data_IF_935849580553
#
_entry.id   IF_935849580553
#
_cell.length_a   1.000
_cell.length_b   1.000
_cell.length_c   1.000
_cell.angle_alpha   90.00
_cell.angle_beta   90.00
_cell.angle_gamma   90.00
#
_symmetry.space_group_name_H-M   'P 1'
#
loop_
_entity.id
_entity.type
_entity.pdbx_description
1 polymer ?
#
# COMPACT_ATOMS: atom_id res chain seq x y z
N UNK A 1 -41.01 46.32 1.49
CA UNK A 1 -40.04 45.62 0.70
C UNK A 1 -38.33 44.59 1.30
N UNK A 2 -39.26 43.77 1.81
CA UNK A 2 -38.38 43.16 2.87
C UNK A 2 -38.86 41.41 2.52
N UNK A 3 -39.21 40.52 2.04
CA UNK A 3 -39.78 39.21 2.21
C UNK A 3 -39.05 38.55 1.01
N UNK A 4 -38.89 39.04 -0.30
CA UNK A 4 -38.35 38.92 -1.29
C UNK A 4 -37.01 37.96 -1.68
N UNK A 5 -35.96 38.87 -0.29
CA UNK A 5 -34.87 38.22 -0.46
C UNK A 5 -34.13 37.30 0.39
N UNK A 6 -35.35 36.39 1.55
CA UNK A 6 -35.08 35.12 2.10
C UNK A 6 -35.30 33.90 1.64
N UNK A 7 -36.06 34.19 0.27
CA UNK A 7 -36.59 33.34 -0.37
C UNK A 7 -35.51 32.49 -1.02
N UNK A 8 -34.52 33.01 -1.91
CA UNK A 8 -33.60 32.81 -3.03
C UNK A 8 -32.53 32.04 -2.14
N UNK A 9 -32.08 31.57 -1.12
CA UNK A 9 -30.76 30.90 -0.14
C UNK A 9 -31.76 29.58 0.25
N UNK A 10 -33.15 29.87 0.57
CA UNK A 10 -33.30 28.51 1.16
C UNK A 10 -34.15 27.55 0.13
N UNK A 11 -34.10 27.93 -1.25
CA UNK A 11 -34.54 26.66 -2.59
C UNK A 11 -33.22 26.06 -3.05
N UNK A 12 -32.43 26.84 -2.79
CA UNK A 12 -30.85 26.30 -3.63
C UNK A 12 -30.31 25.45 -2.64
N UNK A 13 -30.48 25.21 -1.58
CA UNK A 13 -29.65 24.49 -0.91
C UNK A 13 -30.86 22.87 -1.21
N UNK A 14 -31.77 22.65 -1.17
CA UNK A 14 -32.93 21.30 -1.57
C UNK A 14 -32.22 21.26 -3.03
N UNK A 15 -32.21 22.55 -3.98
CA UNK A 15 -31.90 22.04 -5.39
C UNK A 15 -30.69 21.40 -5.61
N UNK A 16 -29.27 21.76 -4.65
CA UNK A 16 -28.14 21.51 -4.62
C UNK A 16 -28.45 19.76 -3.94
N UNK A 17 -28.70 19.79 -2.93
CA UNK A 17 -29.27 17.81 -2.11
C UNK A 17 -29.47 17.40 -3.36
N UNK A 18 -30.63 17.46 -4.61
CA UNK A 18 -31.74 17.03 -5.43
C UNK A 18 -30.40 16.81 -6.50
N UNK A 19 -29.34 17.61 -6.68
CA UNK A 19 -28.54 17.60 -7.79
C UNK A 19 -27.57 16.28 -7.39
N UNK A 20 -26.93 16.41 -6.11
CA UNK A 20 -26.08 15.42 -5.49
C UNK A 20 -26.44 14.14 -5.26
N UNK A 21 -27.70 13.73 -5.06
CA UNK A 21 -28.55 12.71 -4.77
C UNK A 21 -28.74 12.38 -6.47
N UNK A 22 -29.43 13.20 -7.19
CA UNK A 22 -29.57 12.49 -8.56
C UNK A 22 -28.03 12.06 -9.42
N UNK A 23 -26.88 12.88 -8.85
CA UNK A 23 -25.51 12.28 -9.42
C UNK A 23 -24.82 11.00 -8.51
N UNK A 24 -25.73 10.81 -7.31
CA UNK A 24 -25.12 9.63 -6.49
C UNK A 24 -25.79 8.52 -7.10
N UNK A 25 -27.03 8.78 -7.60
CA UNK A 25 -28.20 7.43 -8.18
C UNK A 25 -27.73 6.71 -8.55
N UNK A 26 -26.34 6.39 -10.06
CA UNK A 26 -25.96 5.63 -10.60
C UNK A 26 -25.41 5.05 -9.69
N UNK A 27 -24.07 5.46 -8.73
CA UNK A 27 -23.42 4.89 -7.59
C UNK A 27 -23.99 3.81 -7.08
N UNK A 28 -25.54 4.16 -6.27
CA UNK A 28 -26.63 3.67 -5.93
C UNK A 28 -26.67 2.16 -6.42
N UNK A 29 -27.38 2.35 -7.78
CA UNK A 29 -28.17 1.44 -8.79
C UNK A 29 -26.97 0.34 -9.13
N UNK A 30 -25.57 1.23 -9.04
CA UNK A 30 -24.33 -0.28 -9.69
C UNK A 30 -24.02 -0.87 -8.48
N UNK A 31 -24.41 -0.01 -7.01
CA UNK A 31 -24.08 -0.71 -5.44
C UNK A 31 -25.03 -1.63 -5.52
N UNK A 32 -26.15 -1.07 -5.57
CA UNK A 32 -27.49 -2.27 -5.50
C UNK A 32 -27.45 -3.85 -6.67
N UNK A 33 -26.91 -3.43 -6.99
CA UNK A 33 -26.62 -4.21 -8.56
C UNK A 33 -25.43 -5.08 -8.02
N UNK A 34 -24.36 -4.94 -7.02
CA UNK A 34 -23.30 -5.52 -6.62
C UNK A 34 -22.14 -5.48 -8.42
N UNK A 35 -22.14 -4.27 -8.83
CA UNK A 35 -21.28 -4.04 -9.87
C UNK A 35 -20.69 -2.88 -9.47
N UNK A 36 -20.86 -2.20 -8.14
CA UNK A 36 -20.11 -1.10 -8.08
C UNK A 36 -18.71 -1.92 -7.52
N UNK A 37 -18.41 -3.09 -6.67
CA UNK A 37 -17.07 -2.91 -5.94
C UNK A 37 -15.99 -3.29 -6.80
N UNK A 38 -16.44 -4.47 -7.92
CA UNK A 38 -15.66 -4.55 -8.99
C UNK A 38 -15.04 -3.23 -9.87
N UNK A 39 -16.59 -2.28 -9.88
CA UNK A 39 -15.98 -1.35 -11.05
C UNK A 39 -14.68 -0.08 -10.28
N UNK A 40 -15.03 -0.51 -9.06
CA UNK A 40 -14.09 0.35 -7.96
C UNK A 40 -12.77 -0.21 -8.13
N UNK A 41 -12.63 -1.68 -7.77
CA UNK A 41 -11.29 -2.66 -7.95
C UNK A 41 -10.87 -2.40 -9.38
N UNK A 42 -11.38 -2.14 -10.22
CA UNK A 42 -11.17 -1.55 -11.60
C UNK A 42 -10.57 -0.08 -11.98
N UNK A 43 -11.03 0.51 -11.60
CA UNK A 43 -10.77 2.01 -11.79
C UNK A 43 -9.80 2.68 -10.43
N UNK A 44 -9.88 1.88 -9.40
CA UNK A 44 -8.85 2.68 -8.29
C UNK A 44 -7.37 2.54 -8.86
N UNK A 45 -6.85 1.04 -9.37
CA UNK A 45 -5.74 0.97 -9.35
C UNK A 45 -5.08 2.19 -10.65
N UNK A 46 -5.75 2.50 -11.21
CA UNK A 46 -4.95 3.76 -12.56
C UNK A 46 -5.18 5.32 -12.02
N UNK A 47 -6.11 5.20 -11.13
CA UNK A 47 -5.94 6.44 -10.54
C UNK A 47 -5.27 6.54 -9.25
N UNK A 48 -4.57 5.71 -8.50
CA UNK A 48 -3.65 5.32 -7.40
C UNK A 48 -2.30 5.63 -7.96
N UNK A 49 -2.09 4.67 -8.94
CA UNK A 49 -0.84 4.52 -9.99
C UNK A 49 -0.21 5.96 -10.36
N UNK A 50 -1.14 6.80 -11.18
CA UNK A 50 -1.03 8.30 -11.93
C UNK A 50 -0.96 9.56 -10.15
N UNK A 51 -1.55 9.39 -9.25
CA UNK A 51 -1.41 10.02 -7.83
C UNK A 51 -0.51 9.64 -7.07
N UNK A 52 -0.30 8.43 -6.81
CA UNK A 52 0.81 7.96 -6.03
C UNK A 52 2.91 8.13 -6.97
N UNK A 53 2.47 8.09 -8.12
CA UNK A 53 4.00 8.65 -9.23
C UNK A 53 4.07 9.91 -8.41
N UNK A 54 2.78 10.84 -8.43
CA UNK A 54 3.19 11.91 -7.83
C UNK A 54 3.95 12.50 -6.79
N UNK A 55 3.32 11.48 -5.59
CA UNK A 55 3.42 11.91 -4.31
C UNK A 55 4.51 11.24 -3.87
N UNK A 56 4.72 9.97 -4.46
CA UNK A 56 6.62 9.80 -4.61
C UNK A 56 7.74 10.17 -4.98
N UNK A 57 7.49 11.09 -6.28
CA UNK A 57 8.16 12.09 -6.55
C UNK A 57 8.85 12.81 -5.41
N UNK A 58 7.97 13.76 -4.76
CA UNK A 58 8.25 14.29 -3.94
C UNK A 58 9.01 13.95 -2.52
N UNK A 59 8.30 12.72 -2.40
CA UNK A 59 9.34 11.81 -1.06
C UNK A 59 10.36 11.02 -1.34
N UNK A 60 11.31 11.45 -2.71
CA UNK A 60 12.12 10.30 -3.54
C UNK A 60 13.57 10.42 -2.82
N UNK A 61 13.59 11.51 -1.79
CA UNK A 61 15.06 11.65 -1.28
C UNK A 61 14.93 10.87 0.36
N UNK A 62 13.95 11.24 1.23
CA UNK A 62 13.37 10.32 2.31
C UNK A 62 12.91 8.42 2.12
N UNK A 63 12.73 7.98 0.57
CA UNK A 63 12.69 6.89 0.45
C UNK A 63 13.92 6.14 -0.13
N UNK A 64 15.17 7.36 -0.40
CA UNK A 64 16.56 6.83 -0.80
C UNK A 64 17.37 6.43 0.09
N UNK A 65 17.02 7.26 1.38
CA UNK A 65 17.47 6.87 2.67
C UNK A 65 16.78 5.73 3.58
N UNK A 66 15.46 5.33 3.11
CA UNK A 66 14.93 4.88 4.04
C UNK A 66 15.39 3.40 3.57
N UNK A 67 15.48 3.43 2.37
CA UNK A 67 15.58 2.09 1.47
C UNK A 67 17.40 1.70 1.33
N UNK A 68 18.22 2.72 1.68
CA UNK A 68 19.62 2.68 1.84
C UNK A 68 20.40 1.30 2.42
N UNK A 69 19.84 1.05 3.52
CA UNK A 69 20.32 -0.16 4.29
C UNK A 69 19.85 -1.38 3.92
N UNK A 70 19.02 -1.56 2.57
CA UNK A 70 18.08 -2.90 2.33
C UNK A 70 19.36 -4.09 2.13
N UNK A 71 20.41 -3.38 1.22
CA UNK A 71 21.48 -4.63 1.02
C UNK A 71 22.68 -4.76 2.14
N UNK A 72 21.96 -4.34 3.94
CA UNK A 72 22.84 -4.84 4.90
C UNK A 72 21.91 -6.02 5.81
N UNK A 73 20.52 -6.29 4.83
CA UNK A 73 19.72 -7.42 5.76
C UNK A 73 19.68 -8.97 4.44
N UNK A 74 21.02 -8.60 3.74
CA UNK A 74 21.30 -9.82 2.71
C UNK A 74 22.01 -10.86 3.11
N UNK A 75 20.55 -12.32 3.55
CA UNK A 75 20.91 -13.74 4.52
C UNK A 75 22.07 -14.12 3.95
N UNK A 76 22.59 -15.42 4.05
CA UNK A 76 23.61 -16.23 3.97
C UNK A 76 23.86 -16.51 2.32
N UNK A 77 22.47 -16.76 1.36
CA UNK A 77 22.15 -16.59 0.09
C UNK A 77 22.85 -16.13 -0.59
N UNK A 78 22.94 -14.99 -0.46
CA UNK A 78 23.48 -13.82 -1.10
C UNK A 78 23.13 -12.87 -2.00
N UNK A 79 21.42 -13.29 -1.81
CA UNK A 79 20.60 -12.44 -2.45
C UNK A 79 19.39 -12.00 -1.00
N UNK A 80 19.27 -10.72 -1.34
CA UNK A 80 17.70 -10.17 -0.81
C UNK A 80 16.73 -10.56 -0.83
N UNK A 81 16.15 -11.43 -0.63
CA UNK A 81 14.16 -11.93 -0.03
C UNK A 81 13.60 -11.18 0.15
N UNK A 82 12.79 -10.06 -0.71
CA UNK A 82 11.62 -8.66 -0.05
C UNK A 82 10.43 -9.00 -0.55
N UNK A 83 9.43 -8.78 0.42
CA UNK A 83 8.34 -9.07 0.75
C UNK A 83 7.57 -7.73 0.65
N UNK A 84 6.65 -6.94 -0.59
CA UNK A 84 6.17 -6.03 -0.14
C UNK A 84 4.92 -6.09 0.10
N UNK A 85 4.31 -5.33 1.15
CA UNK A 85 2.73 -5.76 1.41
C UNK A 85 2.34 -4.37 0.38
N UNK A 86 1.11 -4.59 0.22
CA UNK A 86 0.37 -3.68 -0.58
C UNK A 86 1.56 -2.94 -1.50
N UNK A 87 1.88 -2.95 -2.49
CA UNK A 87 3.18 -3.14 -3.52
C UNK A 87 1.98 -2.07 -4.28
N UNK A 88 0.85 -2.07 -4.65
CA UNK A 88 -0.06 -1.56 -5.64
C UNK A 88 0.99 -1.73 -6.82
N UNK A 89 1.28 -0.23 -7.24
CA UNK A 89 1.42 0.49 -8.75
C UNK A 89 2.90 -0.29 -8.99
N UNK A 90 3.74 -0.57 -7.63
CA UNK A 90 5.37 -1.10 -7.47
C UNK A 90 6.34 0.43 -7.44
N UNK A 91 5.99 1.26 -6.44
CA UNK A 91 6.42 2.33 -6.85
C UNK A 91 7.75 2.85 -6.27
N UNK A 92 8.10 1.36 -5.57
CA UNK A 92 8.74 1.66 -4.51
C UNK A 92 10.08 0.84 -5.07
N UNK A 93 10.32 0.23 -6.66
CA UNK A 93 10.83 -0.79 -6.78
C UNK A 93 12.35 -0.29 -7.53
N UNK A 94 12.07 1.19 -7.83
CA UNK A 94 13.27 1.79 -7.99
C UNK A 94 14.48 2.38 -7.19
N UNK A 95 13.76 2.14 -5.75
CA UNK A 95 15.29 1.90 -4.37
C UNK A 95 15.53 1.08 -4.01
N UNK A 96 15.11 -0.06 -4.55
CA UNK A 96 15.56 -1.50 -3.88
C UNK A 96 16.73 -2.11 -4.51
N UNK A 97 17.99 -2.45 -3.93
CA UNK A 97 18.72 -2.89 -4.34
C UNK A 97 18.84 -3.99 -5.66
N UNK A 98 20.03 -3.83 -6.42
CA UNK A 98 20.29 -4.97 -7.67
C UNK A 98 20.08 -6.14 -7.14
N UNK A 99 19.91 -7.28 -7.63
CA UNK A 99 19.77 -8.62 -7.65
C UNK A 99 18.66 -8.94 -6.44
N UNK A 100 17.97 -8.00 -6.30
CA UNK A 100 16.43 -8.31 -5.06
C UNK A 100 15.55 -8.76 -5.60
N UNK A 101 15.29 -10.45 -4.80
CA UNK A 101 13.89 -10.87 -4.67
C UNK A 101 12.75 -10.76 -4.25
N UNK A 102 12.09 -10.03 -5.21
CA UNK A 102 11.18 -9.56 -4.70
C UNK A 102 9.62 -10.54 -4.64
N UNK A 103 8.81 -10.42 -3.72
CA UNK A 103 7.42 -10.84 -3.69
C UNK A 103 6.62 -9.58 -3.54
N UNK A 104 5.39 -9.67 -3.85
CA UNK A 104 4.46 -8.44 -3.59
C UNK A 104 2.90 -8.99 -3.25
N UNK A 105 2.55 -8.27 -2.24
CA UNK A 105 1.03 -8.51 -1.95
C UNK A 105 0.11 -7.56 -2.09
N UNK A 106 -1.12 -7.71 -2.46
CA UNK A 106 -2.10 -6.61 -2.45
C UNK A 106 -3.41 -7.50 -2.56
N UNK A 107 -4.60 -6.78 -1.67
CA UNK A 107 -5.72 -7.38 -2.17
C UNK A 107 -6.66 -7.42 -3.13
N UNK A 108 -6.07 -6.13 -4.19
CA UNK A 108 -6.69 -5.64 -5.49
C UNK A 108 -5.81 -7.07 -6.65
N UNK A 109 -6.47 -7.61 -7.17
CA UNK A 109 -5.80 -8.41 -8.33
C UNK A 109 -5.25 -7.41 -9.69
N UNK A 110 -6.05 -6.74 -9.62
CA UNK A 110 -5.28 -5.74 -10.46
C UNK A 110 -4.67 -4.81 -10.84
N UNK A 111 -3.31 -4.83 -9.96
CA UNK A 111 -2.46 -4.11 -9.64
C UNK A 111 -1.31 -5.10 -10.13
N UNK A 112 -1.29 -6.38 -10.66
CA UNK A 112 -0.48 -7.29 -11.63
C UNK A 112 -0.13 -6.70 -12.58
N UNK A 113 -0.63 -5.72 -13.40
CA UNK A 113 -0.67 -5.39 -14.96
C UNK A 113 0.42 -4.10 -14.66
N UNK A 114 0.47 -3.15 -13.44
CA UNK A 114 1.29 -1.80 -13.08
C UNK A 114 2.22 -2.56 -12.23
N UNK A 115 2.32 -3.49 -11.36
CA UNK A 115 3.06 -4.48 -11.14
C UNK A 115 4.33 -4.88 -12.53
N UNK A 116 3.74 -5.57 -13.21
CA UNK A 116 4.77 -5.78 -14.47
C UNK A 116 5.39 -4.61 -14.87
N UNK A 117 4.37 -3.36 -15.50
CA UNK A 117 5.16 -2.36 -16.32
C UNK A 117 6.04 -1.85 -14.68
N UNK A 118 5.69 -1.73 -13.60
CA UNK A 118 7.31 -1.72 -12.98
C UNK A 118 8.62 -2.44 -13.02
N UNK A 119 8.09 -3.54 -13.17
CA UNK A 119 9.19 -4.18 -13.19
C UNK A 119 10.31 -3.81 -14.43
N UNK A 120 9.32 -3.70 -15.91
CA UNK A 120 9.82 -3.60 -16.51
C UNK A 120 10.86 -2.22 -17.38
N UNK A 121 10.33 -1.43 -15.92
CA UNK A 121 11.03 0.06 -15.81
C UNK A 121 12.40 -0.20 -14.42
N UNK A 122 12.03 -1.34 -14.03
CA UNK A 122 13.38 -1.76 -12.86
C UNK A 122 13.94 -3.40 -13.32
N UNK A 123 14.34 -2.97 -14.13
CA UNK A 123 15.10 -4.59 -14.30
C UNK A 123 16.34 -4.81 -13.77
N UNK A 124 17.18 -4.26 -12.79
CA UNK A 124 17.76 -4.79 -11.54
C UNK A 124 17.27 -5.78 -10.49
N UNK A 125 15.30 -5.49 -10.80
CA UNK A 125 15.47 -6.90 -9.82
C UNK A 125 14.56 -7.95 -10.12
N UNK A 126 14.80 -9.31 -9.29
CA UNK A 126 14.13 -10.24 -9.79
C UNK A 126 12.22 -9.90 -9.36
N UNK A 127 11.76 -9.90 -10.41
CA UNK A 127 10.32 -10.55 -9.90
C UNK A 127 10.02 -12.04 -9.40
N UNK A 128 9.73 -12.16 -8.32
CA UNK A 128 9.00 -13.34 -7.95
C UNK A 128 7.99 -13.94 -8.31
N UNK A 129 6.42 -13.59 -7.58
CA UNK A 129 5.66 -13.64 -7.92
C UNK A 129 5.03 -12.50 -6.86
N UNK A 130 3.35 -12.62 -7.45
CA UNK A 130 2.73 -11.53 -6.88
C UNK A 130 1.16 -12.50 -6.49
N UNK A 131 0.74 -12.15 -5.15
CA UNK A 131 0.24 -12.98 -4.09
C UNK A 131 -1.01 -12.21 -3.77
N UNK A 132 -2.50 -12.51 -4.39
CA UNK A 132 -3.65 -11.43 -3.87
C UNK A 132 -3.99 -12.14 -2.64
N UNK A 133 -3.90 -10.78 -1.83
CA UNK A 133 -3.59 -11.22 0.03
C UNK A 133 -3.16 -9.89 0.90
N UNK A 134 -4.61 -9.90 1.71
CA UNK A 134 -4.41 -8.39 2.45
C UNK A 134 -3.26 -8.64 3.37
N UNK A 135 -2.98 -7.92 4.34
CA UNK A 135 -1.94 -7.62 4.90
C UNK A 135 -1.89 -8.57 6.12
N UNK A 136 -3.15 -8.91 6.30
CA UNK A 136 -4.03 -9.52 8.04
C UNK A 136 -3.95 -10.75 8.01
N UNK A 137 -4.05 -11.31 6.09
CA UNK A 137 -3.33 -12.61 5.59
C UNK A 137 -2.84 -12.93 4.66
N UNK A 138 -1.46 -13.52 5.22
CA UNK A 138 -0.22 -14.00 4.23
C UNK A 138 0.12 -15.19 3.88
N UNK A 139 -1.48 -16.26 4.59
CA UNK A 139 -1.21 -17.54 4.24
C UNK A 139 0.03 -18.18 3.48
N UNK A 140 -0.39 -17.58 2.22
CA UNK A 140 0.57 -18.04 0.77
C UNK A 140 1.57 -17.42 1.04
N UNK A 141 2.29 -16.99 1.66
CA UNK A 141 3.54 -16.24 2.17
C UNK A 141 4.22 -17.42 3.05
N UNK A 142 5.17 -18.37 2.96
CA UNK A 142 5.39 -19.54 3.82
C UNK A 142 6.23 -18.45 5.12
N UNK A 143 6.34 -19.45 6.39
CA UNK A 143 7.38 -18.56 7.49
C UNK A 143 8.54 -18.74 7.57
N UNK A 144 9.17 -17.79 7.87
CA UNK A 144 10.77 -17.48 7.54
C UNK A 144 11.36 -17.91 6.44
N UNK A 145 10.49 -17.07 5.26
CA UNK A 145 10.77 -17.26 3.93
C UNK A 145 11.16 -15.88 3.63
N UNK A 146 11.33 -14.90 4.16
CA UNK A 146 11.73 -13.61 3.86
C UNK A 146 12.93 -12.98 4.69
N UNK A 147 13.77 -12.32 3.88
CA UNK A 147 14.59 -11.62 4.84
C UNK A 147 14.18 -10.14 5.05
N UNK A 148 13.62 -9.08 4.83
CA UNK A 148 12.98 -8.50 4.70
C UNK A 148 11.51 -8.15 4.03
N UNK A 149 10.46 -7.12 5.21
CA UNK A 149 9.02 -6.90 4.89
C UNK A 149 9.31 -5.65 4.61
N UNK A 150 8.98 -4.75 3.48
CA UNK A 150 8.20 -3.72 2.96
C UNK A 150 6.94 -2.99 3.27
N UNK A 151 6.40 -2.21 4.02
CA UNK A 151 4.70 -1.70 3.61
C UNK A 151 4.88 -0.15 3.81
N UNK A 152 4.61 0.57 3.06
CA UNK A 152 4.38 1.22 2.84
C UNK A 152 3.13 2.30 2.34
N UNK A 153 2.41 3.35 3.28
CA UNK A 153 0.91 3.70 3.42
C UNK A 153 -0.17 2.53 3.12
N UNK A 154 0.15 1.25 3.37
CA UNK A 154 -0.86 0.34 3.93
C UNK A 154 -1.22 -0.17 5.02
N UNK A 155 -0.84 0.63 6.39
CA UNK A 155 -1.00 0.25 7.49
C UNK A 155 -2.06 1.30 8.26
N UNK A 156 -2.61 1.97 7.59
CA UNK A 156 -3.95 3.32 7.49
C UNK A 156 -5.05 2.46 6.81
N UNK A 157 -5.16 1.75 5.99
CA UNK A 157 -5.67 0.62 5.30
C UNK A 157 -6.36 -0.37 5.75
N UNK A 158 -5.75 -0.80 6.68
CA UNK A 158 -6.03 -2.29 7.21
C UNK A 158 -6.90 -2.21 8.51
N UNK A 159 -7.77 -3.14 8.59
CA UNK A 159 -8.69 -3.89 9.72
C UNK A 159 -7.84 -3.87 11.51
N UNK A 160 -6.50 -3.97 10.98
CA UNK A 160 -5.73 -4.72 12.75
C UNK A 160 -4.47 -4.61 12.29
N UNK A 161 -3.83 -3.39 12.86
CA UNK A 161 -2.30 -3.12 12.48
C UNK A 161 -1.75 -4.40 13.04
N UNK A 162 -1.92 -4.95 14.27
CA UNK A 162 -1.18 -6.00 14.83
C UNK A 162 -1.65 -7.17 14.52
N UNK A 163 -2.79 -7.60 13.85
CA UNK A 163 -2.72 -8.81 12.50
C UNK A 163 -1.77 -8.90 11.76
N UNK A 164 -1.37 -7.26 11.09
CA UNK A 164 -0.22 -7.52 9.89
C UNK A 164 1.04 -7.78 10.69
N UNK A 165 1.47 -6.70 11.93
CA UNK A 165 2.61 -7.33 12.37
C UNK A 165 2.77 -8.82 12.98
N UNK A 166 1.83 -9.72 12.98
CA UNK A 166 2.31 -10.90 13.41
C UNK A 166 2.16 -11.71 12.34
N UNK A 167 1.63 -11.47 11.32
CA UNK A 167 1.87 -12.04 9.63
C UNK A 167 3.37 -11.44 9.49
N UNK A 168 3.75 -10.34 9.59
CA UNK A 168 5.16 -9.98 9.08
C UNK A 168 6.09 -10.52 10.23
N UNK A 169 5.97 -10.82 11.74
CA UNK A 169 6.33 -11.91 12.35
C UNK A 169 6.38 -13.08 12.25
N UNK A 170 5.71 -13.95 11.52
CA UNK A 170 6.06 -15.02 11.31
C UNK A 170 6.67 -15.40 9.66
N UNK A 171 6.43 -14.39 8.51
CA UNK A 171 6.72 -14.60 7.29
C UNK A 171 8.45 -14.17 7.51
N UNK A 172 9.09 -13.22 8.29
CA UNK A 172 10.44 -13.29 8.66
C UNK A 172 11.13 -14.33 8.91
N UNK A 173 12.87 -14.43 8.50
CA UNK A 173 13.74 -15.87 8.81
C UNK A 173 14.43 -15.06 10.45
N UNK A 174 14.55 -16.00 11.05
CA UNK A 174 14.71 -15.58 12.38
C UNK A 174 16.35 -15.34 12.23
N UNK A 175 16.90 -14.30 12.98
CA UNK A 175 18.08 -14.03 13.31
C UNK A 175 18.76 -12.87 12.24
N UNK A 176 18.23 -11.48 12.08
CA UNK A 176 18.26 -10.44 11.10
C UNK A 176 18.10 -8.88 12.36
N UNK A 177 19.00 -8.50 12.47
CA UNK A 177 19.06 -6.96 13.30
C UNK A 177 18.27 -5.91 13.13
N UNK A 178 17.20 -5.61 14.19
CA UNK A 178 16.70 -4.31 14.02
C UNK A 178 16.89 -3.06 14.24
N UNK A 179 16.48 -2.20 13.24
CA UNK A 179 16.54 -1.03 13.54
C UNK A 179 15.41 0.13 12.86
N UNK A 180 14.82 0.44 14.12
CA UNK A 180 13.58 1.46 13.79
C UNK A 180 14.06 2.62 13.39
N UNK A 181 13.98 3.20 12.45
CA UNK A 181 14.09 4.76 12.02
C UNK A 181 12.99 5.29 12.35
N UNK A 182 12.23 6.75 13.14
CA UNK A 182 11.23 7.09 12.53
C UNK A 182 11.25 7.99 11.13
N UNK A 183 10.37 8.17 10.93
CA UNK A 183 10.17 8.86 9.46
C UNK A 183 9.35 9.93 9.43
N UNK A 184 9.67 10.96 9.69
CA UNK A 184 9.07 12.46 9.00
C UNK A 184 7.31 12.52 9.66
N UNK A 185 7.23 13.99 10.42
CA UNK A 185 6.18 14.01 11.27
C UNK A 185 5.20 15.21 10.14
N UNK A 186 5.26 14.81 9.00
CA UNK A 186 4.31 15.38 8.03
C UNK A 186 3.31 14.47 7.20
N UNK A 187 2.05 14.36 7.30
CA UNK A 187 0.60 13.71 7.05
C UNK A 187 0.99 12.25 6.88
N UNK A 188 0.45 11.56 8.59
CA UNK A 188 -0.82 10.57 8.15
C UNK A 188 -0.19 8.89 7.96
N UNK A 189 0.98 8.91 7.22
CA UNK A 189 1.96 8.27 6.27
C UNK A 189 2.54 7.03 7.12
N UNK A 190 2.19 6.33 7.75
CA UNK A 190 2.82 5.40 8.21
C UNK A 190 3.75 4.19 7.47
N UNK A 191 4.82 4.66 7.20
CA UNK A 191 5.32 3.29 6.07
C UNK A 191 6.64 2.47 7.16
N UNK A 192 6.93 1.50 7.34
CA UNK A 192 7.63 0.43 7.91
C UNK A 192 8.68 -0.32 7.49
N UNK A 193 9.35 -0.48 7.35
CA UNK A 193 10.94 -1.37 7.17
C UNK A 193 10.70 -2.21 8.73
N UNK A 194 10.57 -3.48 8.39
CA UNK A 194 11.12 -4.75 9.46
C UNK A 194 11.52 -5.58 8.88
N UNK A 195 13.04 -5.25 9.28
CA UNK A 195 14.33 -6.32 9.04
C UNK A 195 13.63 -7.97 10.60
N UNK A 196 14.10 -9.08 10.57
CA UNK A 196 13.34 -10.15 11.56
C UNK A 196 14.06 -9.92 12.57
N UNK A 197 13.82 -9.03 13.45
CA UNK A 197 13.32 -9.58 15.05
C UNK A 197 12.89 -8.25 16.13
N UNK A 198 11.59 -8.75 16.73
CA UNK A 198 10.96 -7.87 17.80
C UNK A 198 10.53 -9.03 19.11
N UNK A 199 11.44 -8.81 20.08
CA UNK A 199 10.88 -9.33 21.78
C UNK A 199 10.56 -8.55 22.50
N UNK A 200 9.81 -7.04 21.90
CA UNK A 200 9.42 -5.41 22.93
C UNK A 200 8.24 -5.34 22.83
N UNK A 201 7.93 -5.23 22.01
CA UNK A 201 6.31 -5.12 21.95
C UNK A 201 5.22 -5.98 21.57
N UNK A 202 5.28 -7.10 22.32
CA UNK A 202 4.20 -8.24 22.29
C UNK A 202 4.10 -8.88 23.73
N UNK A 203 5.02 -8.35 24.67
CA UNK A 203 5.14 -9.06 26.29
C UNK A 203 4.28 -8.35 26.38
N UNK A 204 3.00 -8.79 27.39
CA UNK A 204 2.20 -7.98 28.15
C UNK A 204 2.75 -6.60 29.10
#
# INVERSE_FOLDING_TARGET
MTEAAAAGGTMLVPLFQGCVKLLALPIYVLAFLGYWDPVCKRIFPYFISKFSKRYNQKLHREKELLFSNLEDFTGSSGQLLLLEIGAGSGANFQFYPPDCQVTCTDPNPNFKRYLRQSMAENQHLQFERFVVASGEDLRQVPDGSVDVVVCTLVLCSVASVPAVLKEVLRVLRRNTWLRIGPVGDTFGSKSMILPGNIWEMVAP
#
